data_IF_997488598261
#
_entry.id   IF_997488598261
#
_cell.length_a   1.000
_cell.length_b   1.000
_cell.length_c   1.000
_cell.angle_alpha   90.00
_cell.angle_beta   90.00
_cell.angle_gamma   90.00
#
_symmetry.space_group_name_H-M   'P 1'
#
loop_
_entity.id
_entity.type
_entity.pdbx_description
1 polymer ?
#
# COMPACT_ATOMS: atom_id res chain seq x y z
N UNK A 1 11.94 13.35 -15.56
CA UNK A 1 11.80 14.08 -14.18
C UNK A 1 10.37 15.13 -14.47
N UNK A 2 9.53 15.71 -13.91
CA UNK A 2 8.58 16.52 -13.62
C UNK A 2 9.74 17.79 -12.87
N UNK A 3 8.97 18.59 -12.56
CA UNK A 3 9.75 20.26 -12.45
C UNK A 3 9.98 19.90 -10.60
N UNK A 4 9.61 19.31 -10.19
CA UNK A 4 9.64 19.00 -8.81
C UNK A 4 10.33 17.67 -8.37
N UNK A 5 10.78 16.66 -9.09
CA UNK A 5 11.80 15.62 -8.49
C UNK A 5 13.05 16.05 -9.23
N UNK A 6 13.39 16.33 -8.03
CA UNK A 6 15.07 16.44 -8.11
C UNK A 6 15.91 15.59 -7.79
N UNK A 7 17.03 15.07 -8.26
CA UNK A 7 18.23 14.35 -8.15
C UNK A 7 19.51 14.83 -8.45
N UNK A 8 20.46 14.41 -7.29
CA UNK A 8 21.63 14.67 -6.64
C UNK A 8 22.41 13.09 -7.15
N UNK A 9 23.85 13.35 -7.08
CA UNK A 9 24.45 12.11 -7.40
C UNK A 9 24.35 10.89 -7.07
N UNK A 10 24.26 10.82 -5.89
CA UNK A 10 23.63 9.77 -5.50
C UNK A 10 22.34 9.25 -4.97
N UNK A 11 21.08 10.25 -5.78
CA UNK A 11 19.60 9.79 -6.01
C UNK A 11 19.91 8.35 -6.51
N UNK A 12 20.39 7.77 -7.53
CA UNK A 12 20.14 6.22 -8.06
C UNK A 12 20.38 5.49 -6.78
N UNK A 13 21.42 5.73 -6.23
CA UNK A 13 21.74 4.57 -5.36
C UNK A 13 20.43 4.61 -4.11
N UNK A 14 19.96 5.68 -3.47
CA UNK A 14 19.01 5.68 -2.46
C UNK A 14 18.18 5.31 -3.01
N UNK A 15 17.49 5.56 -4.56
CA UNK A 15 16.21 4.85 -5.24
C UNK A 15 16.42 3.32 -5.26
N UNK A 16 17.52 2.73 -5.85
CA UNK A 16 17.88 1.50 -5.69
C UNK A 16 17.67 1.19 -4.35
N UNK A 17 18.43 1.41 -3.31
CA UNK A 17 18.53 0.93 -1.99
C UNK A 17 16.78 1.29 -1.58
N UNK A 18 15.90 1.95 -1.74
CA UNK A 18 14.33 2.19 -1.29
C UNK A 18 13.53 0.89 -1.80
N UNK A 19 13.58 0.86 -3.35
CA UNK A 19 13.32 -0.20 -4.06
C UNK A 19 13.71 -1.75 -3.55
N UNK A 20 15.06 -1.69 -3.60
CA UNK A 20 15.57 -3.13 -2.53
C UNK A 20 15.15 -3.39 -1.60
N UNK A 21 14.78 -2.33 -0.42
CA UNK A 21 14.07 -2.63 0.55
C UNK A 21 12.92 -3.79 0.78
N UNK A 22 11.90 -2.89 -0.01
CA UNK A 22 10.40 -3.66 -0.43
C UNK A 22 11.01 -5.39 -0.70
N UNK A 23 11.53 -5.70 -2.17
CA UNK A 23 12.44 -7.11 -2.45
C UNK A 23 12.73 -7.80 -1.16
N UNK A 24 13.16 -7.16 -0.89
CA UNK A 24 14.15 -7.85 0.69
C UNK A 24 13.40 -8.06 1.75
N UNK A 25 12.47 -7.20 1.66
CA UNK A 25 11.32 -7.87 3.05
C UNK A 25 10.38 -8.36 2.42
N UNK A 26 9.62 -8.67 0.97
CA UNK A 26 9.07 -9.74 0.56
C UNK A 26 9.69 -10.99 0.33
N UNK A 27 11.15 -11.58 -0.02
CA UNK A 27 11.79 -12.71 0.14
C UNK A 27 11.82 -13.12 1.47
N UNK A 28 12.16 -11.93 2.61
CA UNK A 28 11.85 -13.14 3.73
C UNK A 28 10.57 -13.33 4.57
N UNK A 29 9.56 -12.87 3.80
CA UNK A 29 8.30 -13.43 4.02
C UNK A 29 8.27 -14.23 3.27
N UNK A 30 8.60 -14.64 2.07
CA UNK A 30 8.61 -15.77 1.18
C UNK A 30 9.26 -17.11 1.75
N UNK A 31 10.39 -17.20 2.45
CA UNK A 31 10.98 -17.78 3.49
C UNK A 31 10.48 -18.27 4.75
N UNK A 32 8.94 -17.10 5.39
CA UNK A 32 8.78 -17.70 6.35
C UNK A 32 9.38 -16.77 7.73
N UNK A 33 10.45 -15.98 7.32
CA UNK A 33 11.42 -15.45 8.56
C UNK A 33 10.84 -14.08 9.10
N UNK A 34 9.80 -13.40 8.19
CA UNK A 34 8.83 -12.59 9.29
C UNK A 34 7.61 -12.43 7.99
N UNK A 35 6.66 -12.04 9.44
CA UNK A 35 4.87 -11.78 8.58
C UNK A 35 5.21 -10.94 8.16
N UNK A 36 4.99 -9.45 7.98
CA UNK A 36 5.64 -7.60 8.13
C UNK A 36 6.44 -7.35 7.87
N UNK A 37 6.88 -5.68 7.44
CA UNK A 37 8.07 -5.05 7.32
C UNK A 37 7.51 -3.87 7.48
N UNK A 38 8.22 -3.10 7.90
CA UNK A 38 8.46 -1.46 7.81
C UNK A 38 9.26 -0.90 7.09
N UNK A 39 9.12 -0.61 5.80
CA UNK A 39 10.56 -0.12 5.07
C UNK A 39 10.18 1.24 4.83
N UNK A 40 11.18 2.06 6.50
CA UNK A 40 11.42 3.54 6.11
C UNK A 40 12.40 3.82 5.36
N UNK A 41 11.90 4.26 3.99
CA UNK A 41 12.74 4.05 2.67
C UNK A 41 12.20 5.61 2.39
N UNK A 42 13.42 6.33 1.40
CA UNK A 42 13.74 7.47 1.01
C UNK A 42 14.68 7.13 -0.22
N UNK A 43 13.90 7.50 -1.44
CA UNK A 43 12.95 8.63 -1.65
C UNK A 43 11.59 7.87 -1.88
N UNK A 44 10.46 7.99 -2.46
CA UNK A 44 9.18 7.54 -2.65
C UNK A 44 8.88 7.35 -3.66
N UNK A 45 7.75 6.49 -3.65
CA UNK A 45 7.79 5.76 -5.06
C UNK A 45 6.62 6.12 -6.06
N UNK A 46 5.41 5.86 -4.87
CA UNK A 46 3.95 5.69 -5.42
C UNK A 46 3.92 6.48 -6.48
N UNK A 47 4.37 8.06 -7.42
CA UNK A 47 3.86 8.54 -8.29
C UNK A 47 4.68 8.15 -9.68
N UNK A 48 6.03 7.82 -9.85
CA UNK A 48 6.60 7.20 -10.18
C UNK A 48 5.88 6.23 -11.16
N UNK A 49 5.55 6.50 -12.93
CA UNK A 49 5.29 6.06 -13.93
C UNK A 49 6.17 4.98 -14.76
N UNK A 50 5.74 4.00 -15.51
CA UNK A 50 6.74 2.85 -16.12
C UNK A 50 7.68 3.57 -16.56
N UNK A 51 7.27 4.95 -17.07
CA UNK A 51 8.47 5.84 -18.09
C UNK A 51 8.59 7.33 -17.74
N UNK A 52 8.33 7.19 -16.40
CA UNK A 52 8.43 8.76 -15.47
C UNK A 52 8.65 8.83 -14.31
N UNK A 53 9.44 9.44 -13.91
CA UNK A 53 9.83 9.91 -12.31
C UNK A 53 8.83 11.45 -12.66
N UNK A 54 8.36 11.37 -11.29
CA UNK A 54 7.57 12.45 -10.74
C UNK A 54 6.74 12.38 -8.80
N UNK A 55 6.54 13.54 -8.72
CA UNK A 55 6.17 13.81 -7.40
C UNK A 55 7.29 13.18 -6.40
N UNK A 56 8.26 13.50 -6.39
CA UNK A 56 9.40 13.18 -5.60
C UNK A 56 9.91 11.85 -5.75
N UNK A 57 8.79 11.19 -6.72
CA UNK A 57 9.89 9.63 -7.09
C UNK A 57 10.55 9.09 -8.51
N UNK A 58 11.45 8.50 -8.30
CA UNK A 58 12.62 7.93 -9.11
C UNK A 58 11.88 6.88 -8.96
N UNK A 59 11.91 5.49 -8.93
CA UNK A 59 11.42 4.28 -9.16
C UNK A 59 9.69 3.86 -7.87
N UNK A 60 9.21 3.44 -8.43
CA UNK A 60 7.64 3.07 -8.37
C UNK A 60 8.35 1.80 -7.21
N UNK A 61 8.50 1.60 -6.02
CA UNK A 61 9.08 0.91 -4.71
C UNK A 61 7.94 -0.30 -4.45
N UNK A 62 6.96 0.27 -4.58
CA UNK A 62 5.59 -0.79 -4.46
C UNK A 62 5.05 -1.80 -5.83
N UNK A 63 5.43 -1.16 -6.82
CA UNK A 63 5.10 -1.38 -8.07
C UNK A 63 6.13 -2.64 -8.19
N UNK A 64 7.51 -2.37 -8.31
CA UNK A 64 8.68 -3.06 -8.21
C UNK A 64 8.86 -4.14 -7.07
N UNK A 65 8.10 -3.96 -5.99
CA UNK A 65 7.67 -5.41 -4.79
C UNK A 65 6.75 -6.35 -5.60
N UNK A 66 5.64 -5.70 -6.13
CA UNK A 66 4.35 -6.47 -6.60
C UNK A 66 5.34 -7.36 -7.84
N UNK A 67 5.96 -6.75 -8.40
CA UNK A 67 6.38 -8.10 -9.88
C UNK A 67 7.48 -8.64 -9.18
N UNK A 68 8.34 -8.08 -8.33
CA UNK A 68 9.19 -9.22 -7.53
C UNK A 68 8.15 -10.30 -6.39
N UNK A 69 7.35 -9.66 -6.12
CA UNK A 69 6.84 -10.96 -5.09
C UNK A 69 5.67 -12.33 -5.91
N UNK A 70 5.21 -11.29 -7.07
CA UNK A 70 5.01 -12.54 -8.65
C UNK A 70 5.78 -13.49 -9.11
N UNK A 71 7.47 -13.08 -9.20
CA UNK A 71 7.73 -13.27 -9.90
C UNK A 71 8.33 -15.00 -8.93
N UNK A 72 8.57 -14.65 -7.24
CA UNK A 72 8.37 -15.80 -6.59
C UNK A 72 7.43 -17.09 -6.08
N UNK A 73 6.53 -16.15 -6.77
CA UNK A 73 4.87 -16.92 -6.91
C UNK A 73 3.76 -16.84 -5.63
N UNK A 74 3.98 -15.23 -5.59
CA UNK A 74 2.39 -14.61 -4.59
C UNK A 74 1.73 -14.23 -5.71
N UNK A 75 0.52 -14.87 -6.12
CA UNK A 75 -0.56 -15.08 -7.48
C UNK A 75 -0.93 -13.35 -7.35
N UNK A 76 -1.52 -12.93 -7.06
CA UNK A 76 -2.80 -11.96 -6.55
C UNK A 76 -2.17 -10.99 -5.09
N UNK A 77 -1.68 -9.90 -5.40
CA UNK A 77 -1.24 -8.55 -4.79
C UNK A 77 -1.69 -7.35 -4.71
N UNK A 78 -2.42 -7.26 -3.32
CA UNK A 78 -3.64 -6.14 -3.10
C UNK A 78 -2.40 -4.84 -2.66
N UNK A 79 -2.66 -3.67 -3.21
CA UNK A 79 -2.03 -2.49 -2.83
C UNK A 79 -2.62 -2.00 -2.27
N UNK A 80 -2.55 -1.03 -1.17
CA UNK A 80 -3.35 0.20 0.10
C UNK A 80 -2.32 1.11 -0.18
N UNK A 81 -2.98 2.07 -0.30
CA UNK A 81 -2.00 3.21 -0.73
C UNK A 81 -2.99 4.20 0.38
N UNK A 82 -2.73 4.85 1.02
CA UNK A 82 -3.03 5.74 2.09
C UNK A 82 -2.57 7.13 1.99
N UNK A 83 -1.20 7.24 1.49
CA UNK A 83 -0.76 9.01 0.82
C UNK A 83 -1.90 9.50 0.38
N UNK A 84 -1.68 10.80 1.26
CA UNK A 84 -2.80 11.95 0.66
C UNK A 84 -3.03 11.86 -0.73
N UNK A 85 -1.85 11.99 -1.68
CA UNK A 85 -1.95 12.39 -2.95
C UNK A 85 -2.21 11.06 -3.38
N UNK A 86 -2.94 11.04 -4.85
CA UNK A 86 -3.31 9.59 -5.36
C UNK A 86 -1.73 9.16 -6.08
N UNK A 87 -1.49 7.77 -6.01
CA UNK A 87 -0.77 6.94 -6.46
C UNK A 87 -0.49 6.66 -7.77
N UNK A 88 -0.36 7.53 -8.39
CA UNK A 88 -1.02 7.77 -10.27
C UNK A 88 0.08 6.70 -11.01
N UNK A 89 1.19 6.80 -10.46
CA UNK A 89 2.52 5.37 -10.93
C UNK A 89 1.82 4.31 -10.32
N UNK A 90 1.40 4.45 -9.39
CA UNK A 90 0.97 2.63 -8.91
C UNK A 90 -0.54 2.16 -9.88
N UNK A 91 -1.06 3.01 -9.94
CA UNK A 91 -2.48 2.77 -10.53
C UNK A 91 -2.09 2.43 -11.88
N UNK A 92 -1.87 3.50 -13.20
CA UNK A 92 -1.20 3.04 -14.34
C UNK A 92 -0.73 1.88 -14.48
N UNK A 93 0.76 1.68 -13.90
CA UNK A 93 1.53 0.69 -13.86
C UNK A 93 0.33 -1.09 -14.35
N UNK A 94 -0.65 -1.11 -13.06
CA UNK A 94 -1.36 -2.16 -12.97
C UNK A 94 -2.66 -1.93 -13.67
N UNK A 95 -3.38 -0.75 -13.82
CA UNK A 95 -4.32 -0.41 -14.37
C UNK A 95 -5.42 -1.67 -15.46
N UNK A 96 -4.40 -2.50 -16.34
CA UNK A 96 -4.97 -3.53 -17.27
C UNK A 96 -4.52 -5.00 -16.73
N UNK A 97 -4.16 -4.58 -15.66
CA UNK A 97 -4.12 -6.25 -14.50
C UNK A 97 -4.70 -6.85 -13.40
N UNK A 98 -5.76 -7.89 -13.86
CA UNK A 98 -6.20 -8.45 -12.48
C UNK A 98 -5.63 -9.55 -11.33
N UNK A 99 -4.33 -9.30 -12.11
CA UNK A 99 -3.48 -9.92 -10.35
C UNK A 99 -2.86 -9.07 -9.45
N UNK A 100 -3.47 -7.59 -9.54
CA UNK A 100 -3.31 -6.94 -9.09
C UNK A 100 -4.05 -5.65 -8.26
N UNK A 101 -5.22 -5.77 -7.17
CA UNK A 101 -5.91 -5.44 -6.54
C UNK A 101 -5.20 -3.33 -6.50
N UNK A 102 -5.50 -2.40 -6.82
CA UNK A 102 -5.28 -1.07 -6.36
C UNK A 102 -6.40 -0.28 -5.40
N UNK A 103 -5.94 0.07 -4.48
CA UNK A 103 -6.71 0.29 -3.23
C UNK A 103 -6.35 2.17 -3.15
N UNK A 104 -7.01 3.43 -3.13
CA UNK A 104 -6.63 4.36 -2.80
C UNK A 104 -7.35 5.18 -2.32
N UNK A 105 -7.08 5.98 -0.97
CA UNK A 105 -8.11 6.82 -0.77
C UNK A 105 -6.66 8.37 -0.82
N UNK A 106 -7.31 9.12 -1.14
CA UNK A 106 -6.31 10.45 -1.40
C UNK A 106 -7.49 11.47 -1.73
N UNK A 107 -6.74 13.02 -1.12
CA UNK A 107 -7.77 14.08 -1.72
C UNK A 107 -7.83 14.16 -2.76
N UNK A 108 -9.14 14.71 -3.13
CA UNK A 108 -9.44 14.94 -5.00
C UNK A 108 -10.50 15.93 -4.40
N UNK A 109 -10.54 16.75 -5.76
CA UNK A 109 -9.21 16.70 -6.48
C UNK A 109 -8.09 17.36 -5.66
N UNK A 110 -6.91 17.22 -6.54
CA UNK A 110 -5.68 17.13 -5.73
C UNK A 110 -4.36 17.02 -6.54
N UNK A 111 -3.11 16.62 -6.04
CA UNK A 111 -2.17 16.54 -6.77
C UNK A 111 -2.52 14.47 -7.62
N UNK A 112 -2.08 13.99 -8.77
CA UNK A 112 -2.05 15.46 -9.56
C UNK A 112 -2.93 15.69 -10.28
N UNK A 113 -4.41 15.27 -10.35
CA UNK A 113 -5.35 15.34 -10.69
C UNK A 113 -6.06 14.58 -11.71
N UNK A 114 -5.42 13.15 -10.89
CA UNK A 114 -6.11 11.96 -11.41
C UNK A 114 -6.46 11.09 -10.24
N UNK A 115 -7.37 9.77 -10.41
CA UNK A 115 -7.64 9.26 -9.00
C UNK A 115 -9.13 9.80 -8.99
N UNK A 116 -9.74 9.84 -9.63
CA UNK A 116 -11.45 9.70 -9.86
C UNK A 116 -12.20 8.43 -9.54
N UNK A 117 -13.35 8.77 -8.76
CA UNK A 117 -14.46 7.48 -8.57
C UNK A 117 -14.44 6.59 -9.73
N UNK A 118 -14.49 7.27 -11.16
CA UNK A 118 -14.75 6.58 -12.24
C UNK A 118 -13.56 6.33 -12.84
N UNK A 119 -12.65 6.01 -12.52
CA UNK A 119 -11.21 5.43 -12.74
C UNK A 119 -11.30 3.77 -12.28
N UNK A 120 -11.13 2.84 -12.50
CA UNK A 120 -11.63 1.26 -12.28
C UNK A 120 -10.87 0.31 -12.95
N UNK A 121 -9.31 1.07 -13.44
CA UNK A 121 -9.27 -0.15 -14.51
C UNK A 121 -9.24 -0.06 -15.53
N UNK A 122 -8.58 -1.07 -16.85
CA UNK A 122 -8.74 -1.03 -18.00
C UNK A 122 -8.68 -2.71 -18.29
N UNK A 123 -9.27 -3.03 -19.33
CA UNK A 123 -9.34 -4.15 -20.25
C UNK A 123 -9.61 -5.35 -19.02
N UNK A 124 -8.47 -5.97 -19.25
CA UNK A 124 -8.75 -7.12 -18.01
C UNK A 124 -8.88 -6.98 -16.10
N UNK A 125 -7.87 -5.68 -16.15
CA UNK A 125 -7.83 -5.07 -14.67
C UNK A 125 -9.33 -4.29 -14.38
N UNK A 126 -10.06 -4.12 -15.41
CA UNK A 126 -11.34 -3.53 -15.00
C UNK A 126 -12.15 -4.28 -13.71
N UNK A 127 -12.31 -3.30 -12.54
CA UNK A 127 -12.65 -3.78 -11.62
C UNK A 127 -11.52 -3.86 -10.18
N UNK A 128 -10.07 -3.83 -10.67
CA UNK A 128 -9.07 -3.72 -10.09
C UNK A 128 -8.68 -2.75 -9.45
N UNK A 129 -9.11 -1.37 -9.55
CA UNK A 129 -8.64 -0.60 -9.33
C UNK A 129 -9.87 0.19 -8.34
N UNK A 130 -9.57 0.86 -7.58
CA UNK A 130 -10.51 0.85 -6.47
C UNK A 130 -10.47 2.36 -5.68
N UNK A 131 -10.70 3.51 -6.43
CA UNK A 131 -10.72 4.52 -5.65
C UNK A 131 -11.32 5.04 -4.99
N UNK A 132 -10.97 5.79 -3.80
CA UNK A 132 -11.54 6.39 -2.72
C UNK A 132 -11.19 7.92 -2.48
N UNK A 133 -12.53 8.68 -3.25
CA UNK A 133 -11.58 10.29 -3.50
C UNK A 133 -11.72 10.87 -1.90
N UNK A 134 -11.53 11.82 -1.39
CA UNK A 134 -11.70 12.02 0.11
C UNK A 134 -11.97 13.71 -0.17
N UNK A 135 -13.13 14.18 -0.07
CA UNK A 135 -13.24 15.81 0.19
C UNK A 135 -11.93 16.25 1.16
N UNK A 136 -11.40 17.49 0.92
CA UNK A 136 -10.92 18.25 1.70
C UNK A 136 -11.56 18.60 2.67
N UNK A 137 -10.73 18.25 4.34
CA UNK A 137 -11.16 18.44 6.07
C UNK A 137 -11.72 17.15 6.20
N UNK A 138 -11.34 16.07 5.16
CA UNK A 138 -11.86 14.82 5.80
C UNK A 138 -10.91 14.55 6.73
N UNK A 139 -11.47 13.77 7.59
CA UNK A 139 -10.67 12.94 8.50
C UNK A 139 -11.00 11.66 9.12
N UNK A 140 -10.67 11.58 10.59
CA UNK A 140 -10.80 10.16 10.83
C UNK A 140 -11.91 9.21 10.76
N UNK A 141 -13.18 10.08 10.61
CA UNK A 141 -14.40 8.98 10.71
C UNK A 141 -14.39 8.58 8.99
N UNK A 142 -14.46 9.34 7.80
CA UNK A 142 -13.83 8.80 6.88
C UNK A 142 -13.40 7.90 6.61
N UNK A 143 -11.63 8.40 6.90
CA UNK A 143 -10.87 7.07 6.96
C UNK A 143 -11.27 5.40 7.82
N UNK A 144 -11.58 6.04 9.07
CA UNK A 144 -12.36 4.88 9.91
C UNK A 144 -13.04 3.78 8.98
N UNK A 145 -13.97 4.30 8.32
CA UNK A 145 -15.05 3.79 7.34
C UNK A 145 -14.73 3.21 5.93
N UNK A 146 -13.00 3.90 5.27
CA UNK A 146 -12.37 3.31 4.16
C UNK A 146 -11.59 1.73 4.58
N UNK A 147 -11.09 1.74 5.56
CA UNK A 147 -9.75 0.97 6.34
C UNK A 147 -10.72 -0.23 6.96
N UNK A 148 -11.49 0.16 8.01
CA UNK A 148 -12.61 -0.88 8.61
C UNK A 148 -13.96 -1.61 7.97
N UNK A 149 -14.34 -1.11 7.07
CA UNK A 149 -15.77 -1.40 6.62
C UNK A 149 -15.96 -1.60 5.07
N UNK A 150 -14.72 -0.73 4.69
CA UNK A 150 -14.89 -1.17 2.69
C UNK A 150 -13.71 -2.09 2.70
N UNK A 151 -12.20 -1.68 3.24
CA UNK A 151 -10.95 -2.60 2.48
C UNK A 151 -11.06 -3.84 3.12
N UNK A 152 -11.70 -4.48 3.85
CA UNK A 152 -11.76 -5.99 4.31
C UNK A 152 -12.63 -6.69 3.22
N UNK A 153 -13.67 -6.03 3.36
CA UNK A 153 -14.13 -6.38 2.09
C UNK A 153 -13.86 -7.07 1.01
N UNK A 154 -13.03 -5.65 0.17
CA UNK A 154 -12.29 -5.67 -0.77
C UNK A 154 -11.15 -6.60 -1.01
N UNK A 155 -10.12 -6.91 0.22
CA UNK A 155 -9.41 -7.90 0.26
C UNK A 155 -9.62 -9.76 0.02
N UNK A 156 -10.78 -8.98 1.28
CA UNK A 156 -11.71 -11.27 1.14
C UNK A 156 -12.33 -11.64 -0.74
N UNK A 157 -12.84 -10.59 -1.46
CA UNK A 157 -13.56 -10.87 -2.41
C UNK A 157 -12.24 -10.87 -3.31
N UNK A 158 -10.90 -10.32 -3.47
CA UNK A 158 -10.09 -10.44 -4.49
C UNK A 158 -9.12 -12.36 -4.16
N UNK A 159 -8.82 -12.25 -3.30
CA UNK A 159 -8.51 -13.71 -2.86
C UNK A 159 -6.87 -13.00 -2.58
N UNK A 160 -6.44 -12.12 -1.70
CA UNK A 160 -5.53 -11.71 -1.84
C UNK A 160 -4.36 -12.69 -1.36
N UNK A 161 -3.15 -12.93 -1.85
CA UNK A 161 -1.67 -14.00 -1.22
C UNK A 161 -1.14 -12.75 -0.29
N UNK A 162 -1.03 -12.07 -0.62
CA UNK A 162 -0.16 -10.94 -0.01
C UNK A 162 -0.17 -9.32 0.20
N UNK A 163 -0.23 -8.44 0.96
CA UNK A 163 -0.24 -6.65 1.15
C UNK A 163 0.43 -5.93 1.08
N UNK A 164 0.25 -4.75 -0.12
CA UNK A 164 1.84 -4.06 -0.03
C UNK A 164 1.01 -2.86 0.18
N UNK A 165 1.68 -2.08 0.88
CA UNK A 165 1.28 -0.79 1.81
C UNK A 165 2.04 0.51 1.45
N UNK A 166 1.85 1.68 0.54
CA UNK A 166 2.04 3.10 0.29
C UNK A 166 1.94 3.83 1.44
N UNK A 167 2.32 3.77 2.14
CA UNK A 167 2.29 4.59 3.17
C UNK A 167 2.91 5.82 3.73
N UNK A 168 1.56 6.67 3.11
CA UNK A 168 1.91 8.36 3.21
C UNK A 168 1.59 9.03 4.56
N UNK A 169 1.81 9.79 5.41
CA UNK A 169 1.62 10.13 6.38
C UNK A 169 1.44 11.50 6.31
N UNK A 170 1.24 12.03 4.95
CA UNK A 170 1.11 13.65 4.73
C UNK A 170 -0.94 13.43 5.12
N UNK A 171 -1.46 12.66 5.48
CA UNK A 171 -3.15 13.03 5.67
C UNK A 171 -2.85 13.09 7.10
N UNK A 172 -2.09 13.83 7.99
CA UNK A 172 -2.03 14.11 9.22
C UNK A 172 -2.28 15.38 9.46
N UNK A 173 -3.73 16.03 9.93
CA UNK A 173 -3.88 17.06 10.43
C UNK A 173 -3.00 18.35 10.20
N UNK A 174 -1.52 17.97 10.43
CA UNK A 174 -0.46 19.22 10.88
C UNK A 174 -0.11 18.82 9.47
N UNK A 175 0.03 18.38 8.64
CA UNK A 175 0.75 18.12 7.58
C UNK A 175 0.79 19.39 6.10
N UNK A 176 1.50 20.31 5.76
CA UNK A 176 1.34 21.54 5.32
C UNK A 176 0.85 21.04 3.84
N UNK A 177 1.20 20.18 3.72
CA UNK A 177 0.82 19.67 1.89
C UNK A 177 -0.98 19.45 1.18
N UNK A 178 -1.59 18.99 2.34
CA UNK A 178 -2.67 18.75 2.18
C UNK A 178 -4.03 18.97 3.14
N UNK A 179 -5.03 19.00 3.02
CA UNK A 179 -6.24 19.77 3.76
C UNK A 179 -6.83 18.68 4.21
N UNK A 180 -6.25 17.51 4.41
CA UNK A 180 -6.94 16.10 5.20
C UNK A 180 -6.75 16.30 6.54
N UNK A 181 -7.42 15.80 7.32
CA UNK A 181 -7.59 16.37 9.03
C UNK A 181 -7.48 14.84 10.00
N UNK A 182 -6.99 13.92 9.26
CA UNK A 182 -6.97 12.69 10.19
C UNK A 182 -5.63 12.88 11.35
N UNK A 183 -6.23 12.50 12.76
CA UNK A 183 -5.38 12.50 13.69
C UNK A 183 -4.59 11.34 13.67
N UNK A 184 -3.55 11.57 14.86
CA UNK A 184 -2.60 10.06 14.97
C UNK A 184 -3.99 8.94 15.83
N UNK A 185 -5.09 9.53 16.30
CA UNK A 185 -5.84 7.73 16.57
C UNK A 185 -6.40 7.12 15.03
N UNK A 186 -6.63 8.28 14.21
CA UNK A 186 -6.87 7.94 12.74
C UNK A 186 -5.76 6.99 11.82
N UNK A 187 -4.89 7.65 12.24
CA UNK A 187 -3.53 7.20 11.80
C UNK A 187 -3.14 5.85 12.27
N UNK A 188 -3.70 5.13 13.70
CA UNK A 188 -3.56 4.52 14.27
C UNK A 188 -4.37 3.24 14.05
N UNK A 189 -5.76 3.79 13.53
CA UNK A 189 -7.22 3.28 13.33
C UNK A 189 -7.01 2.64 11.59
N UNK A 190 -5.88 3.13 10.53
CA UNK A 190 -5.92 2.87 9.44
C UNK A 190 -4.73 1.58 9.30
N UNK A 191 -4.03 1.97 10.64
CA UNK A 191 -2.87 0.50 10.13
C UNK A 191 -3.61 -0.65 11.00
N UNK A 192 -4.38 -0.53 11.66
CA UNK A 192 -5.14 -1.55 12.46
C UNK A 192 -6.05 -2.20 11.77
N UNK A 193 -6.57 -1.27 11.08
CA UNK A 193 -7.99 -2.32 9.80
C UNK A 193 -6.74 -2.50 8.37
N UNK A 194 -5.74 -2.19 8.19
CA UNK A 194 -4.94 -2.66 7.47
C UNK A 194 -4.74 -4.05 7.87
N UNK A 195 -3.86 -3.82 8.72
CA UNK A 195 -3.01 -5.20 9.57
C UNK A 195 -4.76 -6.41 10.25
N UNK A 196 -5.62 -5.90 10.88
CA UNK A 196 -6.76 -6.60 10.87
C UNK A 196 -7.34 -7.32 9.55
N UNK A 197 -7.36 -6.44 8.65
CA UNK A 197 -7.41 -7.25 7.23
C UNK A 197 -6.92 -8.24 7.12
N UNK A 198 -5.57 -8.04 6.73
CA UNK A 198 -4.69 -8.88 7.04
C UNK A 198 -4.74 -10.52 7.49
N UNK A 199 -5.13 -10.21 8.81
CA UNK A 199 -5.55 -12.00 9.79
C UNK A 199 -6.86 -12.54 8.96
N UNK A 200 -8.01 -11.90 9.14
CA UNK A 200 -9.27 -12.12 8.46
C UNK A 200 -9.01 -12.95 7.12
N UNK A 201 -8.64 -12.63 6.34
CA UNK A 201 -8.22 -12.97 5.28
C UNK A 201 -7.59 -14.46 5.38
N UNK A 202 -6.83 -14.51 5.89
CA UNK A 202 -6.19 -15.83 6.27
C UNK A 202 -6.96 -17.13 6.95
N UNK A 203 -7.84 -16.77 7.56
CA UNK A 203 -8.71 -17.81 8.07
C UNK A 203 -10.14 -18.03 7.53
N UNK A 204 -10.15 -17.81 6.08
CA UNK A 204 -11.43 -18.44 5.11
C UNK A 204 -10.88 -19.29 4.46
N UNK A 205 -11.04 -20.69 4.62
CA UNK A 205 -11.28 -22.02 3.75
C UNK A 205 -11.92 -21.28 2.42
N UNK A 206 -11.91 -21.42 1.37
CA UNK A 206 -12.40 -21.43 0.35
C UNK A 206 -13.26 -23.17 0.40
N UNK A 207 -14.94 -22.87 0.81
CA UNK A 207 -16.12 -23.99 0.44
C UNK A 207 -16.04 -24.23 -1.06
N UNK A 208 -14.95 -25.57 -1.58
CA UNK A 208 -15.71 -26.10 -2.50
C UNK A 208 -14.32 -27.01 -3.28
N UNK A 209 -14.12 -27.88 -3.22
CA UNK A 209 -13.56 -28.92 -3.80
C UNK A 209 -12.96 -29.95 -3.07
N UNK A 210 -13.65 -31.53 -2.99
CA UNK A 210 -13.06 -32.82 -2.63
C UNK A 210 -12.39 -33.16 -3.76
N UNK A 211 -11.22 -33.25 -2.68
CA UNK A 211 -10.18 -34.67 -2.92
C UNK A 211 -9.13 -34.72 -2.41
N UNK A 212 -8.69 -35.44 -0.96
CA UNK A 212 -7.82 -36.27 -1.02
C UNK A 212 -6.38 -35.82 -0.49
N UNK A 213 -5.66 -35.63 0.39
CA UNK A 213 -4.45 -36.25 1.35
C UNK A 213 -2.91 -35.95 0.48
N UNK A 214 -2.33 -35.14 0.66
CA UNK A 214 -1.14 -35.72 1.05
C UNK A 214 0.08 -34.47 1.00
N UNK A 215 0.09 -33.74 2.69
CA UNK A 215 1.87 -33.14 2.74
C UNK A 215 1.77 -32.77 4.15
N UNK A 216 1.92 -33.32 5.06
CA UNK A 216 1.68 -32.83 6.73
C UNK A 216 3.13 -32.18 6.32
N UNK A 217 3.27 -30.56 6.43
CA UNK A 217 3.76 -29.66 7.50
C UNK A 217 2.93 -28.78 7.12
N UNK A 218 3.00 -28.25 8.83
CA UNK A 218 2.77 -27.45 9.25
C UNK A 218 1.34 -26.30 8.62
N UNK A 219 0.10 -26.63 8.87
CA UNK A 219 -0.83 -25.67 8.79
C UNK A 219 -1.08 -24.62 9.72
N UNK A 220 0.59 -23.83 9.87
CA UNK A 220 0.50 -22.36 10.46
C UNK A 220 -0.78 -21.82 9.76
N UNK A 221 -2.01 -21.01 10.51
CA UNK A 221 -2.88 -20.01 9.78
C UNK A 221 -1.43 -19.04 9.94
N UNK A 222 -1.47 -18.94 8.46
CA UNK A 222 0.12 -17.95 8.16
C UNK A 222 -1.40 -16.64 7.66
N UNK A 223 -1.23 -15.54 8.29
CA UNK A 223 -1.89 -14.25 8.34
C UNK A 223 -0.97 -13.79 7.06
N UNK A 224 -1.61 -13.03 6.13
CA UNK A 224 -1.24 -12.53 4.72
C UNK A 224 0.06 -11.61 5.20
N UNK A 225 0.81 -11.88 4.34
CA UNK A 225 1.84 -11.02 4.42
C UNK A 225 1.76 -9.33 3.89
N UNK A 226 2.57 -8.68 4.91
CA UNK A 226 2.06 -7.70 4.99
C UNK A 226 3.52 -6.37 5.30
N UNK A 227 3.80 -5.75 3.91
CA UNK A 227 4.74 -4.72 3.82
C UNK A 227 4.56 -3.36 3.67
N UNK A 228 5.07 -2.67 4.18
CA UNK A 228 5.02 -1.20 4.48
C UNK A 228 5.92 -0.47 3.83
N UNK A 229 6.02 0.49 2.93
CA UNK A 229 6.91 0.88 2.47
C UNK A 229 6.80 2.91 2.47
N UNK A 230 7.16 3.39 3.56
CA UNK A 230 6.85 4.95 3.57
C UNK A 230 7.01 5.68 2.29
N UNK A 231 6.14 5.99 2.06
CA UNK A 231 5.94 7.17 1.02
C UNK A 231 5.69 9.01 1.69
N UNK A 232 5.04 9.77 1.20
CA UNK A 232 5.09 11.26 1.79
C UNK A 232 4.63 11.51 3.05
N UNK A 233 5.00 12.59 3.94
CA UNK A 233 5.27 13.17 5.59
C UNK A 233 5.79 14.08 5.65
N UNK A 234 5.41 15.37 5.68
CA UNK A 234 6.09 16.89 5.78
C UNK A 234 6.30 17.69 6.57
N UNK A 235 5.30 17.25 7.80
CA UNK A 235 5.57 17.72 9.39
C UNK A 235 6.34 16.89 9.85
N UNK A 236 7.28 16.89 10.19
CA UNK A 236 8.81 15.68 10.62
C UNK A 236 8.27 15.45 12.10
N UNK A 237 7.70 15.87 12.58
CA UNK A 237 6.89 15.37 13.84
C UNK A 237 5.71 14.37 14.24
N UNK A 238 4.57 14.66 13.15
CA UNK A 238 3.70 14.13 12.79
C UNK A 238 4.15 13.18 12.06
N UNK A 239 5.34 12.91 11.43
CA UNK A 239 5.69 11.99 10.69
C UNK A 239 5.81 11.10 11.46
N UNK A 240 7.50 11.23 12.68
CA UNK A 240 7.57 10.65 13.36
C UNK A 240 6.88 10.09 14.17
N UNK A 241 5.68 10.35 15.09
CA UNK A 241 4.80 10.24 15.95
C UNK A 241 3.68 8.99 15.09
N UNK A 242 3.51 9.54 14.05
CA UNK A 242 2.44 8.48 12.59
C UNK A 242 3.47 6.96 12.63
N UNK A 243 4.45 7.25 12.32
CA UNK A 243 5.07 5.78 11.82
C UNK A 243 6.02 5.04 13.20
N UNK A 244 5.78 5.66 14.41
CA UNK A 244 6.07 4.92 15.72
C UNK A 244 4.73 4.47 16.34
N UNK A 245 3.36 4.81 16.27
CA UNK A 245 2.15 4.47 16.07
C UNK A 245 2.19 3.11 15.09
N UNK A 246 2.20 3.49 14.00
CA UNK A 246 2.47 2.25 13.00
C UNK A 246 3.05 0.89 13.57
N UNK A 247 4.57 1.15 13.78
CA UNK A 247 5.49 0.44 14.35
C UNK A 247 5.06 -0.44 15.63
N UNK A 248 3.79 0.42 16.57
CA UNK A 248 3.53 -0.02 17.78
C UNK A 248 2.39 -0.88 17.23
N UNK A 249 1.49 -0.97 16.30
CA UNK A 249 0.19 -1.51 16.10
C UNK A 249 0.80 -3.26 15.53
N UNK A 250 2.23 -3.02 14.52
CA UNK A 250 2.79 -3.79 13.67
C UNK A 250 3.07 -5.09 14.92
N UNK A 251 3.43 -4.46 15.88
CA UNK A 251 4.31 -5.06 17.20
C UNK A 251 2.95 -6.06 18.08
N UNK A 252 1.40 -5.29 17.93
CA UNK A 252 0.50 -5.93 18.99
C UNK A 252 -0.44 -6.99 18.60
N UNK A 253 -0.82 -7.14 17.18
CA UNK A 253 -1.57 -7.68 16.33
C UNK A 253 -1.04 -8.87 16.07
#
# INVERSE_FOLDING_TARGET
>A
ADPDTYISENSLDAALYAAGAVIEAIGRCKTGEIERAFCAVRPPGHHAEANRAMGFCIFNNIAVGARYAQKIGYKKIFIVDFDVHHGNGTQHIFEDDDTVFYFSTHQYPHYPGTGGESEKGKGKGSGFTFNMPMPHGAGDKEYFSAYNEVLPKLIKKFGTDMILVSAGYDIHLSDPLAGIRVSDEGVRNIVKGILSSAKQSAVSPASGGSAEADNQHSAKNSELPVIFSLEGGYDLEALGNSVLSTAKEMLLV
#
